data_IF_427567598893
#
_entry.id   IF_427567598893
#
_cell.length_a   1.000
_cell.length_b   1.000
_cell.length_c   1.000
_cell.angle_alpha   90.00
_cell.angle_beta   90.00
_cell.angle_gamma   90.00
#
_symmetry.space_group_name_H-M   'P 1'
#
loop_
_entity.id
_entity.type
_entity.pdbx_description
1 polymer ?
#
# COMPACT_ATOMS: atom_id res chain seq x y z
N UNK A 1 26.70 -67.72 51.80
CA UNK A 1 25.67 -66.35 51.66
C UNK A 1 24.80 -66.44 50.39
N UNK A 2 23.62 -66.32 50.32
CA UNK A 2 22.85 -66.17 49.11
C UNK A 2 22.96 -64.53 48.82
N UNK A 3 23.11 -63.80 47.54
CA UNK A 3 22.79 -62.08 47.89
C UNK A 3 21.38 -62.50 46.61
N UNK A 4 20.39 -61.45 46.98
CA UNK A 4 19.11 -60.59 45.92
C UNK A 4 19.83 -61.22 44.56
N UNK A 5 18.69 -60.91 43.69
CA UNK A 5 19.14 -61.72 42.52
C UNK A 5 19.52 -60.30 41.28
N UNK A 6 19.14 -59.29 41.87
CA UNK A 6 19.64 -57.83 41.00
C UNK A 6 20.30 -56.57 41.53
N UNK A 7 20.18 -56.71 43.28
CA UNK A 7 20.89 -55.59 43.24
C UNK A 7 22.27 -55.89 44.02
N UNK A 8 22.36 -57.68 44.10
CA UNK A 8 23.29 -58.44 44.72
C UNK A 8 23.56 -58.21 46.56
N UNK A 9 22.19 -57.56 47.13
CA UNK A 9 22.27 -57.30 48.70
C UNK A 9 22.81 -58.58 49.29
N UNK A 10 23.34 -58.62 50.26
CA UNK A 10 23.80 -60.00 51.06
C UNK A 10 22.74 -60.56 51.96
N UNK A 11 22.37 -61.35 51.54
CA UNK A 11 20.81 -61.83 52.69
C UNK A 11 21.41 -62.44 53.82
N UNK A 12 21.16 -62.07 54.99
CA UNK A 12 21.48 -63.10 56.51
C UNK A 12 21.64 -64.47 56.34
N UNK A 13 21.92 -65.24 56.42
CA UNK A 13 22.13 -67.03 56.76
C UNK A 13 20.86 -67.05 57.91
N UNK A 14 20.51 -68.25 57.84
CA UNK A 14 19.02 -68.87 58.16
C UNK A 14 19.59 -69.01 59.91
N UNK A 15 20.81 -69.09 60.02
CA UNK A 15 21.32 -69.67 61.61
C UNK A 15 20.95 -68.65 62.99
N UNK A 16 20.62 -67.39 62.42
CA UNK A 16 20.66 -66.13 63.23
C UNK A 16 19.09 -65.68 63.90
N UNK A 17 18.83 -66.48 64.84
CA UNK A 17 16.77 -66.05 65.46
C UNK A 17 16.01 -65.33 65.01
N UNK A 18 15.34 -65.85 63.82
CA UNK A 18 14.59 -65.96 63.34
C UNK A 18 14.27 -64.11 63.11
N UNK A 19 15.78 -63.18 62.99
CA UNK A 19 16.10 -62.15 62.49
C UNK A 19 15.75 -61.86 60.60
N UNK A 20 16.61 -62.71 60.46
CA UNK A 20 16.86 -62.90 59.21
C UNK A 20 15.64 -62.94 57.96
N UNK A 21 14.22 -63.50 58.69
CA UNK A 21 13.48 -63.45 57.71
C UNK A 21 12.57 -62.22 56.99
N UNK A 22 12.47 -61.24 58.07
CA UNK A 22 11.88 -59.96 58.13
C UNK A 22 13.13 -59.03 57.37
N UNK A 23 14.53 -59.53 57.82
CA UNK A 23 15.17 -58.43 57.18
C UNK A 23 15.65 -59.20 55.68
N UNK A 24 15.42 -59.94 55.33
CA UNK A 24 15.91 -60.55 53.74
C UNK A 24 14.72 -60.81 52.78
N UNK A 25 13.34 -60.33 53.73
CA UNK A 25 12.31 -59.93 53.01
C UNK A 25 12.35 -58.56 52.68
N UNK A 26 12.78 -57.42 53.53
CA UNK A 26 13.03 -56.20 53.15
C UNK A 26 14.11 -55.99 52.05
N UNK A 27 14.79 -56.71 52.02
CA UNK A 27 16.55 -56.90 50.98
C UNK A 27 15.47 -56.82 49.52
N UNK A 28 14.68 -58.36 49.57
CA UNK A 28 14.39 -58.35 48.70
C UNK A 28 13.27 -57.78 48.06
N UNK A 29 12.29 -57.10 49.10
CA UNK A 29 11.89 -56.04 48.19
C UNK A 29 12.14 -54.76 47.89
N UNK A 30 13.94 -54.39 48.54
CA UNK A 30 14.59 -53.01 47.68
C UNK A 30 15.03 -53.85 46.60
N UNK A 31 15.31 -54.95 46.46
CA UNK A 31 16.07 -55.46 45.41
C UNK A 31 15.03 -55.30 43.95
N UNK A 32 13.88 -55.21 44.57
CA UNK A 32 12.76 -54.77 43.11
C UNK A 32 12.95 -53.77 43.14
N UNK A 33 12.34 -52.74 43.91
CA UNK A 33 11.97 -51.25 43.90
C UNK A 33 12.97 -50.41 43.48
N UNK A 34 14.56 -50.52 44.23
CA UNK A 34 15.33 -49.81 44.06
C UNK A 34 15.71 -49.89 42.25
N UNK A 35 16.08 -49.13 41.84
CA UNK A 35 15.97 -48.92 39.91
C UNK A 35 15.17 -50.05 39.52
N UNK A 36 13.94 -49.92 39.46
CA UNK A 36 12.85 -50.77 39.37
C UNK A 36 12.85 -50.91 38.14
N UNK A 37 12.99 -52.40 37.32
CA UNK A 37 13.01 -52.60 36.17
C UNK A 37 11.86 -53.81 35.71
N UNK A 38 11.14 -53.55 35.01
CA UNK A 38 9.76 -54.77 34.42
C UNK A 38 10.45 -55.40 33.34
N UNK A 39 9.84 -56.75 33.03
CA UNK A 39 10.34 -57.06 31.34
C UNK A 39 9.16 -56.86 30.52
N UNK A 40 7.95 -56.62 30.98
CA UNK A 40 6.76 -56.23 30.54
C UNK A 40 5.17 -55.69 31.35
N UNK A 41 4.86 -54.99 31.11
CA UNK A 41 3.37 -54.27 31.37
C UNK A 41 2.06 -54.25 30.70
N UNK A 42 2.22 -55.74 29.70
CA UNK A 42 1.27 -55.76 29.13
C UNK A 42 0.26 -57.26 29.21
N UNK A 43 1.12 -58.31 29.55
CA UNK A 43 0.71 -59.09 30.12
C UNK A 43 -0.54 -59.43 31.61
N UNK A 44 -1.54 -60.26 30.91
CA UNK A 44 -2.56 -60.49 31.86
C UNK A 44 -2.50 -61.57 31.80
N UNK A 45 -1.85 -62.64 32.07
CA UNK A 45 -1.84 -63.67 32.72
C UNK A 45 0.18 -64.28 32.77
N UNK A 46 0.10 -64.83 34.11
CA UNK A 46 1.61 -64.96 34.88
C UNK A 46 2.51 -66.07 33.63
N UNK A 47 4.07 -65.55 33.12
CA UNK A 47 4.58 -66.27 32.20
C UNK A 47 4.57 -67.85 33.04
N UNK A 48 4.69 -68.53 32.45
CA UNK A 48 4.98 -70.51 32.58
C UNK A 48 6.09 -70.72 33.46
N UNK A 49 7.13 -69.87 33.22
CA UNK A 49 8.55 -70.11 33.89
C UNK A 49 9.26 -69.30 33.76
N UNK A 50 9.08 -68.22 35.10
CA UNK A 50 8.92 -67.09 35.17
C UNK A 50 11.19 -67.59 35.90
N UNK A 51 12.04 -66.40 35.61
CA UNK A 51 13.21 -66.84 36.24
C UNK A 51 13.07 -66.08 37.33
N UNK A 52 14.14 -66.03 38.76
CA UNK A 52 14.20 -65.50 39.81
C UNK A 52 14.60 -64.09 39.63
N UNK A 53 14.01 -63.11 40.42
CA UNK A 53 14.06 -61.58 40.18
C UNK A 53 13.37 -61.48 38.77
N UNK A 54 12.54 -62.09 37.55
CA UNK A 54 11.63 -61.29 37.09
C UNK A 54 10.61 -60.29 37.28
N UNK A 55 10.33 -59.58 37.07
CA UNK A 55 9.26 -58.62 37.37
C UNK A 55 8.69 -58.04 36.00
N UNK A 56 7.09 -57.60 36.45
CA UNK A 56 6.29 -57.57 35.52
C UNK A 56 5.22 -56.24 35.79
N UNK A 57 4.72 -55.26 35.16
CA UNK A 57 3.32 -54.68 35.96
C UNK A 57 2.38 -55.41 35.38
N UNK A 58 1.47 -55.63 36.19
CA UNK A 58 0.14 -56.54 35.83
C UNK A 58 -0.74 -55.81 35.09
N UNK A 59 -1.10 -56.42 34.05
CA UNK A 59 -2.03 -55.91 32.92
C UNK A 59 -3.47 -55.99 33.25
N UNK A 60 -4.27 -54.65 32.79
CA UNK A 60 -6.17 -55.20 33.24
C UNK A 60 -6.27 -56.59 32.65
N UNK A 61 -7.63 -56.91 33.52
CA UNK A 61 -8.31 -58.16 33.36
C UNK A 61 -7.05 -59.04 33.16
N UNK A 62 -6.38 -59.57 34.79
CA UNK A 62 -5.61 -60.31 35.04
C UNK A 62 -5.93 -61.32 35.37
N UNK A 63 -5.16 -63.00 35.24
CA UNK A 63 -5.77 -63.94 35.19
C UNK A 63 -4.68 -64.79 36.26
N UNK A 64 -4.93 -66.16 36.45
CA UNK A 64 -4.04 -66.87 37.12
C UNK A 64 -4.04 -66.63 38.72
N UNK A 65 -2.53 -66.45 38.79
CA UNK A 65 -1.96 -66.16 40.15
C UNK A 65 -2.34 -64.80 40.48
N UNK A 66 -2.15 -64.18 38.83
CA UNK A 66 -2.26 -62.52 38.86
C UNK A 66 -3.36 -61.85 39.14
N UNK A 67 -4.59 -62.49 39.21
CA UNK A 67 -6.15 -62.15 39.29
C UNK A 67 -6.60 -61.23 40.04
N UNK A 68 -6.83 -60.04 40.06
CA UNK A 68 -6.98 -58.79 41.64
C UNK A 68 -5.81 -58.36 41.69
N UNK A 69 -4.88 -58.39 41.16
CA UNK A 69 -3.04 -57.40 41.24
C UNK A 69 -2.90 -56.76 40.02
N UNK A 70 -3.89 -56.12 39.40
CA UNK A 70 -3.70 -55.42 38.20
C UNK A 70 -3.35 -53.94 38.89
N UNK A 71 -2.13 -53.34 37.80
CA UNK A 71 -1.44 -52.26 38.01
C UNK A 71 -0.60 -52.36 39.30
N UNK A 72 0.17 -53.67 39.64
CA UNK A 72 0.90 -53.96 40.75
C UNK A 72 2.12 -54.49 39.99
N UNK A 73 3.58 -54.32 40.55
CA UNK A 73 4.25 -54.61 39.94
C UNK A 73 4.46 -56.32 41.11
N UNK A 74 4.29 -56.97 39.91
CA UNK A 74 4.48 -58.50 39.97
C UNK A 74 5.85 -58.90 40.14
N UNK A 75 6.62 -59.48 40.96
CA UNK A 75 8.17 -59.49 40.68
C UNK A 75 8.31 -61.58 41.42
N UNK A 76 9.29 -62.22 40.40
CA UNK A 76 9.31 -63.83 41.08
C UNK A 76 10.51 -64.01 42.05
N UNK A 77 9.78 -64.49 43.08
CA UNK A 77 10.78 -64.22 44.09
C UNK A 77 10.74 -65.73 45.40
N UNK A 78 11.65 -66.40 45.23
CA UNK A 78 11.95 -67.47 46.11
C UNK A 78 10.65 -68.73 45.59
N UNK A 79 10.44 -68.93 44.18
CA UNK A 79 9.56 -69.79 43.37
C UNK A 79 7.82 -69.55 43.85
N UNK A 80 7.68 -68.18 44.14
CA UNK A 80 6.45 -67.32 43.73
C UNK A 80 6.34 -66.21 43.70
N UNK A 81 5.09 -65.94 43.32
CA UNK A 81 4.78 -64.09 43.09
C UNK A 81 4.76 -63.36 44.27
N UNK A 82 5.47 -62.01 44.06
CA UNK A 82 5.15 -61.06 45.38
C UNK A 82 4.52 -59.82 44.56
N UNK A 83 3.94 -58.95 45.57
CA UNK A 83 3.30 -58.01 44.67
C UNK A 83 3.47 -57.28 45.45
N UNK A 84 3.54 -55.58 44.73
CA UNK A 84 4.42 -54.12 45.06
C UNK A 84 3.33 -53.10 44.90
N UNK A 85 1.95 -52.79 45.38
CA UNK A 85 1.31 -51.66 45.25
C UNK A 85 1.70 -50.56 44.69
N UNK A 86 1.92 -50.22 43.51
CA UNK A 86 2.50 -48.66 43.42
C UNK A 86 1.98 -47.71 44.56
N UNK A 87 3.15 -46.49 44.68
CA UNK A 87 2.75 -45.02 45.22
C UNK A 87 2.61 -44.30 44.48
N UNK A 88 2.24 -43.22 44.31
CA UNK A 88 2.40 -41.93 42.95
C UNK A 88 3.80 -41.92 43.50
N UNK A 89 4.42 -41.58 41.99
CA UNK A 89 5.59 -41.16 41.60
C UNK A 89 6.74 -42.31 41.86
N UNK A 90 6.57 -43.58 41.87
CA UNK A 90 7.14 -44.64 41.80
C UNK A 90 7.91 -44.67 40.14
N UNK A 91 8.69 -44.92 39.82
CA UNK A 91 9.33 -45.07 38.49
C UNK A 91 9.53 -46.44 38.47
N UNK A 92 9.76 -46.92 37.13
CA UNK A 92 10.02 -48.06 36.23
C UNK A 92 10.74 -48.03 35.32
N UNK A 93 11.15 -48.81 35.29
CA UNK A 93 11.82 -49.04 33.53
C UNK A 93 10.95 -50.46 32.80
N UNK A 94 10.50 -50.00 31.69
CA UNK A 94 9.53 -51.17 31.03
C UNK A 94 10.52 -51.97 29.67
N UNK A 95 11.11 -52.97 29.71
CA UNK A 95 12.66 -53.38 29.39
C UNK A 95 12.30 -53.70 27.84
N UNK A 96 10.70 -54.02 27.18
CA UNK A 96 10.65 -54.47 25.94
C UNK A 96 9.78 -53.55 24.91
N UNK A 97 9.33 -52.01 25.84
CA UNK A 97 9.45 -50.61 25.59
C UNK A 97 10.22 -49.53 25.49
N UNK A 98 11.92 -50.19 26.35
CA UNK A 98 12.78 -49.08 26.31
C UNK A 98 12.48 -47.66 26.64
N UNK A 99 11.53 -48.05 27.95
CA UNK A 99 10.78 -46.67 28.06
C UNK A 99 10.51 -46.54 29.85
N UNK A 100 10.46 -45.39 30.09
CA UNK A 100 10.81 -45.34 32.00
C UNK A 100 9.13 -44.62 32.02
N UNK A 101 8.49 -45.48 32.75
CA UNK A 101 7.11 -44.96 33.28
C UNK A 101 6.96 -44.65 34.72
N UNK A 102 5.59 -43.65 35.63
CA UNK A 102 5.84 -42.92 36.58
C UNK A 102 4.05 -43.31 36.75
N UNK A 103 3.96 -44.04 38.04
CA UNK A 103 2.74 -44.32 38.65
C UNK A 103 2.01 -42.49 38.97
N UNK A 104 0.85 -42.63 38.76
CA UNK A 104 0.39 -40.91 39.26
C UNK A 104 -0.50 -41.09 40.06
N UNK A 105 -0.58 -42.19 40.99
CA UNK A 105 -1.18 -42.72 42.09
C UNK A 105 -2.68 -43.23 41.47
N UNK A 106 -2.78 -43.86 40.13
CA UNK A 106 -3.84 -44.41 39.72
C UNK A 106 -3.08 -45.09 38.68
N UNK A 107 -2.63 -44.93 38.01
CA UNK A 107 -2.23 -45.40 36.52
C UNK A 107 -0.77 -45.40 36.27
N UNK A 108 0.28 -46.36 35.56
CA UNK A 108 1.19 -46.10 34.98
C UNK A 108 1.16 -45.44 33.65
N UNK A 109 2.01 -44.50 33.63
CA UNK A 109 1.96 -43.24 32.71
C UNK A 109 3.60 -42.97 32.00
N UNK A 110 3.27 -43.40 30.91
CA UNK A 110 4.86 -43.35 30.38
C UNK A 110 5.47 -42.02 30.19
N UNK A 111 6.90 -41.79 31.10
CA UNK A 111 7.71 -40.81 31.51
C UNK A 111 8.19 -40.29 29.86
N UNK A 112 7.43 -39.34 29.12
CA UNK A 112 8.00 -38.67 27.96
C UNK A 112 8.62 -37.48 27.98
N UNK A 113 10.33 -37.98 27.78
CA UNK A 113 11.45 -37.41 27.78
C UNK A 113 11.46 -36.68 26.38
N UNK A 114 10.13 -36.80 25.70
CA UNK A 114 10.47 -36.19 24.41
C UNK A 114 10.08 -34.57 24.55
N UNK A 115 10.98 -33.56 24.45
CA UNK A 115 10.47 -32.64 23.83
C UNK A 115 9.89 -32.06 22.60
N UNK A 116 8.82 -33.35 22.01
CA UNK A 116 7.81 -32.97 20.93
C UNK A 116 6.40 -32.40 21.28
N UNK A 117 6.13 -31.77 22.67
CA UNK A 117 5.68 -30.86 22.48
C UNK A 117 6.35 -29.92 23.70
N UNK A 118 6.60 -28.40 23.11
CA UNK A 118 6.61 -27.54 24.19
C UNK A 118 5.57 -26.84 24.48
N UNK A 119 4.52 -27.84 25.00
CA UNK A 119 2.82 -27.06 25.62
C UNK A 119 2.81 -28.20 26.54
N UNK A 120 2.69 -27.15 27.89
CA UNK A 120 2.57 -25.62 27.63
C UNK A 120 3.69 -25.44 28.82
N UNK A 121 4.01 -24.33 28.53
CA UNK A 121 4.54 -23.20 29.63
C UNK A 121 3.27 -23.10 30.46
N UNK A 122 3.20 -23.09 31.75
CA UNK A 122 2.21 -22.98 32.44
C UNK A 122 0.99 -21.84 32.53
N UNK A 123 1.67 -20.56 31.95
CA UNK A 123 0.57 -19.75 32.08
C UNK A 123 0.63 -19.26 30.33
N UNK A 124 1.19 -20.17 29.70
CA UNK A 124 1.15 -19.84 27.90
C UNK A 124 1.68 -19.13 27.36
N UNK A 125 2.89 -19.23 27.77
CA UNK A 125 4.33 -18.20 27.67
C UNK A 125 5.32 -19.09 27.19
N UNK A 126 6.24 -18.10 26.34
CA UNK A 126 7.39 -19.01 26.16
C UNK A 126 8.83 -17.86 26.10
N UNK A 127 9.23 -18.02 26.82
CA UNK A 127 10.93 -16.95 26.68
C UNK A 127 12.07 -17.58 26.29
N UNK A 128 12.73 -17.43 25.08
CA UNK A 128 14.10 -17.48 24.67
C UNK A 128 15.25 -17.18 25.36
N UNK A 129 15.95 -16.98 26.20
CA UNK A 129 16.84 -15.65 26.29
C UNK A 129 16.33 -14.75 26.88
N UNK A 130 15.37 -15.03 27.39
CA UNK A 130 14.13 -13.79 27.93
C UNK A 130 12.99 -13.84 28.52
N UNK A 131 12.44 -13.21 29.42
CA UNK A 131 11.01 -13.82 29.88
C UNK A 131 9.87 -13.46 29.43
N UNK A 132 8.94 -14.02 28.42
CA UNK A 132 7.89 -13.76 27.97
C UNK A 132 6.46 -13.17 29.12
N UNK A 133 6.09 -12.06 28.05
CA UNK A 133 4.66 -11.42 28.84
C UNK A 133 3.27 -11.55 28.30
N UNK A 134 2.62 -10.95 29.05
CA UNK A 134 1.22 -11.03 28.65
C UNK A 134 0.85 -10.12 26.91
N UNK A 135 1.46 -9.78 26.81
CA UNK A 135 1.67 -9.01 25.12
C UNK A 135 2.58 -10.04 24.26
N UNK A 136 4.12 -10.23 24.45
CA UNK A 136 4.59 -10.79 23.81
C UNK A 136 4.55 -12.71 24.49
N UNK A 137 4.11 -13.21 24.02
CA UNK A 137 3.78 -15.16 25.01
C UNK A 137 4.82 -15.92 24.29
N UNK A 138 5.47 -15.18 22.93
CA UNK A 138 6.31 -15.75 22.61
C UNK A 138 7.59 -14.88 22.45
N UNK A 139 8.70 -14.98 23.19
CA UNK A 139 9.88 -13.91 23.30
C UNK A 139 10.90 -14.48 23.11
N UNK A 140 11.68 -14.16 22.22
CA UNK A 140 13.40 -14.57 21.46
C UNK A 140 14.03 -13.54 21.89
N UNK A 141 15.12 -13.79 22.44
CA UNK A 141 16.28 -12.52 22.44
C UNK A 141 17.30 -13.29 21.64
N UNK A 142 17.99 -13.47 20.19
CA UNK A 142 18.85 -13.85 20.13
C UNK A 142 19.09 -13.27 18.73
N UNK A 143 20.70 -13.46 18.02
CA UNK A 143 21.14 -12.64 17.21
C UNK A 143 20.13 -13.53 15.82
N UNK A 144 20.13 -14.98 16.13
CA UNK A 144 18.84 -15.31 14.96
C UNK A 144 17.99 -16.28 15.30
N UNK A 145 16.74 -16.02 14.55
CA UNK A 145 16.48 -17.16 14.61
C UNK A 145 15.68 -18.18 13.49
N UNK A 146 15.74 -18.71 13.47
CA UNK A 146 15.61 -19.92 12.38
C UNK A 146 13.87 -20.85 12.27
N UNK A 147 13.43 -20.54 11.23
CA UNK A 147 12.22 -21.10 11.00
C UNK A 147 12.47 -21.83 9.23
N UNK A 148 12.55 -23.71 9.68
CA UNK A 148 13.01 -23.89 8.40
C UNK A 148 11.62 -25.12 8.09
N UNK A 149 12.08 -25.41 6.64
CA UNK A 149 10.98 -26.54 6.22
C UNK A 149 11.25 -28.05 6.71
N UNK A 150 10.30 -28.79 7.67
CA UNK A 150 10.76 -30.00 7.86
C UNK A 150 11.13 -31.52 7.07
N UNK A 151 12.58 -31.36 7.79
CA UNK A 151 13.58 -32.54 7.29
C UNK A 151 14.00 -33.37 7.81
N UNK A 152 13.50 -33.55 9.23
CA UNK A 152 13.80 -34.43 10.27
C UNK A 152 12.83 -35.35 10.29
N UNK A 153 10.97 -35.04 10.48
CA UNK A 153 10.15 -36.01 10.53
C UNK A 153 10.14 -37.33 9.15
N UNK A 154 10.68 -36.89 7.99
CA UNK A 154 10.77 -37.45 6.72
C UNK A 154 9.26 -37.44 5.85
N UNK A 155 8.30 -36.61 6.51
CA UNK A 155 6.96 -35.98 6.12
C UNK A 155 6.95 -34.61 6.05
N UNK A 156 7.77 -34.40 5.69
CA UNK A 156 7.71 -32.34 5.70
C UNK A 156 7.47 -32.37 4.17
N UNK A 157 6.49 -31.64 3.44
CA UNK A 157 6.06 -30.96 2.39
C UNK A 157 7.47 -30.62 1.47
N UNK A 158 8.67 -29.83 2.16
CA UNK A 158 9.52 -29.06 1.78
C UNK A 158 8.99 -27.53 1.53
N UNK A 159 7.81 -27.26 2.23
CA UNK A 159 7.35 -25.76 1.78
C UNK A 159 7.30 -25.55 3.80
N UNK A 160 7.52 -23.95 3.76
CA UNK A 160 7.81 -23.18 4.91
C UNK A 160 6.66 -21.80 5.01
N UNK A 161 5.70 -21.70 6.11
CA UNK A 161 4.47 -20.89 5.89
C UNK A 161 4.77 -19.82 7.59
N UNK A 162 4.98 -18.62 7.38
CA UNK A 162 4.70 -17.95 8.19
C UNK A 162 3.35 -17.48 8.66
N UNK A 163 2.06 -18.30 8.69
CA UNK A 163 0.88 -17.30 9.16
C UNK A 163 0.49 -16.35 10.22
N UNK A 164 0.30 -15.12 9.57
CA UNK A 164 -0.08 -13.70 10.41
C UNK A 164 -1.37 -13.43 10.33
N UNK A 165 -2.84 -13.77 11.30
CA UNK A 165 -3.58 -13.66 11.25
C UNK A 165 -4.89 -12.89 11.96
N UNK A 166 -5.38 -11.93 11.43
CA UNK A 166 -5.97 -10.67 12.20
C UNK A 166 -7.95 -11.43 12.37
N UNK A 167 -8.13 -10.75 13.11
CA UNK A 167 -10.01 -11.19 13.60
C UNK A 167 -10.72 -10.50 12.54
N UNK A 168 -10.36 -9.40 11.81
CA UNK A 168 -11.10 -8.74 11.15
C UNK A 168 -10.41 -7.93 10.36
N UNK A 169 -10.88 -7.47 8.95
CA UNK A 169 -10.19 -6.17 7.88
C UNK A 169 -10.08 -4.80 8.77
N UNK A 170 -9.96 -4.27 9.84
CA UNK A 170 -9.96 -3.41 10.73
C UNK A 170 -8.86 -3.47 11.41
N UNK A 171 -8.46 -4.70 11.70
CA UNK A 171 -7.22 -5.31 12.40
C UNK A 171 -6.34 -5.04 11.92
N UNK A 172 -4.62 -5.51 12.58
CA UNK A 172 -3.70 -5.70 12.13
C UNK A 172 -2.45 -6.70 11.97
N UNK A 173 -2.15 -7.37 10.97
CA UNK A 173 -1.51 -8.34 10.94
C UNK A 173 -0.07 -7.98 9.72
N UNK A 174 0.95 -7.84 11.07
CA UNK A 174 2.07 -6.92 10.20
C UNK A 174 3.42 -7.83 10.65
N UNK A 175 4.39 -7.36 10.12
CA UNK A 175 5.71 -7.73 10.48
C UNK A 175 6.61 -6.17 11.45
N UNK A 176 6.63 -5.47 12.13
CA UNK A 176 7.11 -4.26 12.70
C UNK A 176 8.38 -4.56 13.03
N UNK A 177 9.00 -3.63 12.44
CA UNK A 177 10.60 -3.55 12.36
C UNK A 177 11.01 -1.95 13.92
N UNK A 178 11.73 -2.38 14.61
CA UNK A 178 11.83 -1.07 15.43
C UNK A 178 13.68 -0.80 15.95
N UNK A 179 13.45 0.32 16.24
CA UNK A 179 14.87 0.71 16.44
C UNK A 179 14.69 1.35 18.36
N UNK A 180 15.16 0.58 19.40
CA UNK A 180 15.30 1.01 20.60
C UNK A 180 13.37 1.18 20.67
N UNK A 181 12.62 0.54 20.57
CA UNK A 181 11.47 0.08 20.72
C UNK A 181 10.48 1.20 19.97
N UNK A 182 11.14 1.63 19.58
CA UNK A 182 10.42 2.79 18.21
C UNK A 182 10.39 2.13 17.07
N UNK A 183 8.87 2.08 16.41
CA UNK A 183 8.61 1.76 14.83
C UNK A 183 9.58 2.46 14.34
N UNK A 184 10.22 1.80 12.81
CA UNK A 184 10.51 2.23 11.79
C UNK A 184 10.36 2.15 10.28
N UNK A 185 9.82 0.57 10.72
CA UNK A 185 9.59 -0.16 9.34
C UNK A 185 8.23 -0.68 9.66
N UNK A 186 7.03 -0.92 8.91
CA UNK A 186 5.98 -2.03 9.28
C UNK A 186 5.46 -2.34 7.24
N UNK A 187 5.17 -3.86 7.74
CA UNK A 187 4.83 -4.63 6.45
C UNK A 187 3.37 -5.17 6.63
N UNK A 188 2.64 -5.31 5.82
CA UNK A 188 1.43 -5.84 6.13
C UNK A 188 -0.05 -5.75 5.95
N UNK A 189 -0.97 -6.22 6.51
CA UNK A 189 -2.24 -6.16 6.35
C UNK A 189 -2.94 -4.70 7.98
N UNK A 190 -2.77 -4.07 7.47
CA UNK A 190 -2.58 -2.85 8.15
C UNK A 190 -4.30 -1.37 8.63
N UNK A 191 -5.28 -1.90 8.97
CA UNK A 191 -6.23 -1.00 9.33
C UNK A 191 -7.41 -1.30 7.92
N UNK A 192 -6.45 -2.34 7.17
CA UNK A 192 -7.92 -2.52 5.91
C UNK A 192 -7.21 -4.38 5.25
N UNK A 193 -7.54 -4.78 4.25
CA UNK A 193 -7.31 -6.02 3.69
C UNK A 193 -5.86 -5.52 2.61
N UNK A 194 -6.02 -4.75 2.23
CA UNK A 194 -4.84 -4.28 1.27
C UNK A 194 -3.32 -4.32 1.89
N UNK A 195 -2.48 -4.91 1.36
CA UNK A 195 -1.03 -5.25 1.87
C UNK A 195 0.08 -3.76 1.87
N UNK A 196 0.33 -3.42 2.79
CA UNK A 196 0.84 -2.13 3.20
C UNK A 196 2.52 -2.09 3.75
N UNK A 197 3.54 -1.49 2.98
CA UNK A 197 4.65 -1.45 2.92
C UNK A 197 4.89 0.03 3.37
N UNK A 198 5.30 0.61 5.05
CA UNK A 198 5.23 2.14 5.57
C UNK A 198 6.16 2.19 6.13
N UNK A 199 6.84 3.05 6.71
CA UNK A 199 8.07 3.75 6.85
C UNK A 199 7.72 4.78 8.07
N UNK A 200 8.63 5.32 9.22
CA UNK A 200 8.41 6.12 9.87
C UNK A 200 9.64 6.87 10.81
N UNK A 201 9.84 8.16 10.84
CA UNK A 201 11.36 8.74 11.33
C UNK A 201 11.25 8.68 12.79
N UNK A 202 10.15 8.65 13.58
CA UNK A 202 9.88 8.98 14.55
C UNK A 202 8.98 7.93 15.79
N UNK A 203 8.83 6.82 14.84
CA UNK A 203 7.66 5.36 15.43
C UNK A 203 5.97 6.25 15.93
N UNK A 204 5.60 7.96 15.66
CA UNK A 204 4.65 8.61 15.57
C UNK A 204 3.99 8.46 14.19
N UNK A 205 4.63 9.66 13.25
CA UNK A 205 3.84 9.54 11.88
C UNK A 205 4.60 8.69 10.82
N UNK A 206 3.74 7.91 10.13
CA UNK A 206 3.92 6.99 9.19
C UNK A 206 3.55 7.12 7.90
N UNK A 207 4.50 6.90 7.05
CA UNK A 207 4.47 7.45 5.73
C UNK A 207 3.96 5.96 4.62
N UNK A 208 2.59 5.92 3.94
CA UNK A 208 2.77 4.89 3.50
C UNK A 208 3.77 4.83 1.73
N UNK A 209 4.85 3.95 1.80
CA UNK A 209 5.45 3.88 1.10
C UNK A 209 4.83 2.86 -0.54
N UNK A 210 4.30 2.04 -0.16
CA UNK A 210 3.20 1.08 -1.35
C UNK A 210 2.40 0.65 -0.69
N UNK A 211 1.52 0.44 -1.51
CA UNK A 211 0.00 -0.31 -1.23
C UNK A 211 -0.23 -1.11 -2.40
N UNK A 212 -0.53 -2.52 -2.08
CA UNK A 212 -1.08 -3.61 -2.91
C UNK A 212 -2.45 -3.75 -2.47
N UNK A 213 -3.25 -3.29 -3.44
CA UNK A 213 -4.90 -3.36 -3.59
C UNK A 213 -5.29 -4.71 -3.29
N UNK A 214 -5.91 -5.37 -2.63
CA UNK A 214 -6.00 -6.99 -2.40
C UNK A 214 -7.39 -7.65 -3.39
N UNK A 215 -8.03 -6.41 -3.92
CA UNK A 215 -9.05 -6.76 -5.03
C UNK A 215 -8.81 -6.63 -6.56
N UNK A 216 -7.65 -6.07 -6.45
CA UNK A 216 -7.10 -5.75 -8.12
C UNK A 216 -5.78 -6.10 -8.42
N UNK A 217 -4.72 -6.34 -6.78
CA UNK A 217 -3.26 -6.90 -7.33
C UNK A 217 -2.67 -5.49 -7.53
N UNK A 218 -3.16 -4.41 -7.91
CA UNK A 218 -2.44 -3.14 -8.04
C UNK A 218 -1.78 -2.26 -6.93
N UNK A 219 -0.62 -2.05 -7.08
CA UNK A 219 0.58 -1.29 -6.86
C UNK A 219 -0.07 0.28 -6.72
N UNK A 220 0.21 0.74 -5.88
CA UNK A 220 -0.08 2.43 -5.39
C UNK A 220 1.44 2.84 -4.84
N UNK A 221 2.03 3.56 -4.88
CA UNK A 221 2.76 4.47 -4.42
C UNK A 221 2.81 5.73 -3.76
N UNK A 222 1.72 6.10 -2.59
CA UNK A 222 0.93 7.08 -2.25
C UNK A 222 1.88 8.16 -1.58
N UNK A 223 3.15 8.06 -1.33
CA UNK A 223 4.53 8.82 -1.09
C UNK A 223 5.05 9.21 -2.38
N UNK A 224 5.08 8.59 -3.16
CA UNK A 224 5.61 9.10 -4.70
C UNK A 224 6.47 8.37 -4.68
N UNK A 225 7.38 9.04 -5.62
CA UNK A 225 8.88 7.82 -6.34
C UNK A 225 8.52 7.11 -8.14
N UNK A 226 6.95 6.24 -7.97
CA UNK A 226 6.78 5.94 -9.19
C UNK A 226 5.56 6.24 -9.47
N UNK A 227 5.19 6.37 -10.96
CA UNK A 227 3.93 6.86 -11.74
C UNK A 227 3.02 6.11 -11.56
N UNK A 228 1.65 6.28 -11.12
CA UNK A 228 0.94 5.05 -11.71
C UNK A 228 0.88 5.11 -13.00
N UNK A 229 0.36 4.03 -13.55
CA UNK A 229 0.15 3.80 -15.01
C UNK A 229 -1.44 3.58 -15.16
N UNK A 230 -2.26 4.49 -15.72
CA UNK A 230 -3.10 4.24 -15.74
C UNK A 230 -3.97 3.38 -16.80
N UNK A 231 -5.03 2.83 -15.96
CA UNK A 231 -5.77 1.56 -17.03
C UNK A 231 -7.52 2.03 -17.49
N UNK A 232 -7.44 3.40 -17.00
CA UNK A 232 -8.75 4.25 -17.50
C UNK A 232 -8.49 5.57 -17.30
N UNK A 233 -9.54 6.44 -17.65
CA UNK A 233 -9.65 7.96 -17.95
C UNK A 233 -9.42 8.30 -16.16
N UNK A 234 -8.69 9.45 -16.32
CA UNK A 234 -8.55 9.74 -14.47
C UNK A 234 -8.98 11.39 -14.40
N UNK A 235 -9.71 11.62 -13.93
CA UNK A 235 -10.41 13.03 -13.42
C UNK A 235 -9.97 13.44 -11.90
N UNK A 236 -9.65 14.37 -11.88
CA UNK A 236 -9.05 14.74 -10.75
C UNK A 236 -10.23 15.99 -10.02
N UNK A 237 -10.96 16.11 -8.90
CA UNK A 237 -12.02 17.18 -8.81
C UNK A 237 -11.17 17.90 -8.07
N UNK A 238 -11.78 19.33 -8.61
CA UNK A 238 -11.14 20.34 -7.48
C UNK A 238 -12.19 21.45 -7.08
N UNK A 239 -12.18 21.68 -6.12
CA UNK A 239 -13.08 22.93 -5.40
C UNK A 239 -12.60 23.68 -4.30
N UNK A 240 -12.66 25.17 -4.69
CA UNK A 240 -11.96 26.28 -3.86
C UNK A 240 -12.35 25.55 -2.12
N UNK A 241 -13.64 25.01 -2.00
CA UNK A 241 -13.60 25.23 -0.12
C UNK A 241 -13.22 23.12 0.00
N UNK A 242 -12.24 22.46 -1.21
CA UNK A 242 -11.98 21.45 -0.62
C UNK A 242 -10.38 21.22 -0.15
N UNK A 243 -9.47 20.21 0.13
CA UNK A 243 -8.15 20.25 0.20
C UNK A 243 -7.49 19.40 -0.11
N UNK A 244 -5.98 19.94 -0.29
CA UNK A 244 -5.43 19.58 -1.33
C UNK A 244 -3.94 18.28 -0.47
N UNK A 245 -4.76 18.06 0.50
CA UNK A 245 -4.51 16.90 1.03
C UNK A 245 -5.15 15.54 1.07
N UNK A 246 -6.32 15.85 0.29
CA UNK A 246 -7.14 14.86 0.05
C UNK A 246 -6.43 14.15 -1.02
N UNK A 247 -7.26 12.99 -1.89
CA UNK A 247 -7.05 12.08 -3.18
C UNK A 247 -7.31 12.67 -4.45
N UNK A 248 -8.54 13.76 -4.48
CA UNK A 248 -9.09 14.28 -5.77
C UNK A 248 -10.05 13.51 -6.36
N UNK A 249 -10.20 12.33 -6.25
CA UNK A 249 -10.95 11.22 -7.11
C UNK A 249 -12.20 11.46 -7.25
N UNK A 250 -12.72 12.02 -6.18
CA UNK A 250 -14.45 12.29 -6.23
C UNK A 250 -14.71 13.78 -5.84
N UNK A 251 -15.49 14.08 -5.74
CA UNK A 251 -16.60 15.56 -5.88
C UNK A 251 -16.33 15.65 -3.98
N UNK A 252 -16.39 14.63 -3.24
CA UNK A 252 -16.57 14.99 -1.80
C UNK A 252 -15.05 14.78 -1.22
N UNK A 253 -13.86 14.66 -1.89
CA UNK A 253 -12.57 14.18 -1.64
C UNK A 253 -11.77 15.27 -3.04
N UNK A 254 -12.55 16.16 -3.01
CA UNK A 254 -11.78 17.36 -4.05
C UNK A 254 -10.37 17.58 -4.05
N UNK A 255 -9.97 18.17 -4.44
CA UNK A 255 -8.50 19.34 -4.22
C UNK A 255 -9.11 20.64 -3.66
N UNK A 256 -8.02 20.99 -3.46
CA UNK A 256 -8.67 22.33 -3.14
C UNK A 256 -7.87 23.86 -4.50
N UNK A 257 -6.42 23.33 -5.09
CA UNK A 257 -5.89 24.13 -5.73
C UNK A 257 -6.11 23.35 -6.91
N UNK A 258 -5.84 24.46 -8.28
CA UNK A 258 -5.58 23.74 -9.53
C UNK A 258 -4.06 23.20 -10.02
N UNK A 259 -3.39 23.99 -9.14
CA UNK A 259 -1.62 23.54 -9.58
C UNK A 259 -1.56 22.38 -8.69
N UNK A 260 -2.49 21.63 -7.21
CA UNK A 260 -2.17 20.67 -7.43
C UNK A 260 -2.89 19.71 -7.70
N UNK A 261 -3.56 19.75 -8.17
CA UNK A 261 -4.09 18.46 -9.04
C UNK A 261 -3.27 18.67 -10.62
N UNK A 262 -2.39 19.75 -10.82
CA UNK A 262 -1.49 19.86 -12.07
C UNK A 262 -0.44 18.98 -11.12
N UNK A 263 0.18 19.31 -10.51
CA UNK A 263 1.22 18.48 -9.53
C UNK A 263 1.10 16.83 -9.78
N UNK A 264 -0.25 16.54 -9.11
CA UNK A 264 -0.79 14.83 -9.16
C UNK A 264 -0.63 14.24 -10.86
N UNK A 265 -1.08 15.30 -11.68
CA UNK A 265 -1.29 14.60 -13.03
C UNK A 265 0.32 13.98 -13.52
N UNK A 266 1.50 14.74 -13.24
CA UNK A 266 2.63 14.47 -13.27
C UNK A 266 3.57 13.43 -12.61
N UNK A 267 2.74 13.03 -11.70
CA UNK A 267 2.61 11.39 -11.17
C UNK A 267 1.77 10.32 -11.61
N UNK A 268 1.64 10.65 -12.88
CA UNK A 268 0.71 9.39 -13.84
C UNK A 268 1.74 9.54 -14.70
N UNK A 269 1.75 7.93 -15.29
CA UNK A 269 1.81 8.02 -16.93
C UNK A 269 0.20 7.30 -17.36
N UNK A 270 0.30 8.38 -18.14
CA UNK A 270 -1.38 7.91 -18.81
C UNK A 270 -2.02 6.93 -19.47
N UNK A 271 -0.74 6.31 -20.04
CA UNK A 271 -0.59 5.04 -21.23
C UNK A 271 -1.85 5.19 -21.84
N UNK A 272 -2.00 6.65 -22.33
CA UNK A 272 -2.96 7.30 -23.18
C UNK A 272 -4.17 7.54 -22.85
N UNK A 273 -4.59 6.96 -21.95
CA UNK A 273 -5.81 7.84 -21.20
C UNK A 273 -5.76 9.10 -20.81
N UNK A 274 -6.97 9.87 -20.88
CA UNK A 274 -6.59 11.48 -20.92
C UNK A 274 -7.24 11.60 -19.36
N UNK A 275 -6.30 12.44 -19.12
CA UNK A 275 -6.65 12.54 -17.78
C UNK A 275 -6.88 14.14 -17.68
N UNK A 276 -8.05 14.87 -16.49
CA UNK A 276 -8.87 15.43 -16.68
C UNK A 276 -9.05 16.51 -14.90
N UNK A 277 -8.43 17.59 -15.18
CA UNK A 277 -9.33 18.39 -14.06
C UNK A 277 -10.71 19.05 -13.98
N UNK A 278 -11.61 18.64 -13.61
CA UNK A 278 -12.63 19.09 -13.08
C UNK A 278 -12.75 20.12 -12.15
N UNK A 279 -13.32 21.39 -12.13
CA UNK A 279 -13.43 22.63 -11.25
C UNK A 279 -14.62 22.17 -10.95
N UNK A 280 -15.27 22.83 -9.71
CA UNK A 280 -16.90 23.37 -9.38
C UNK A 280 -16.86 24.12 -9.22
N UNK A 281 -17.84 25.02 -9.39
CA UNK A 281 -18.05 26.42 -9.42
C UNK A 281 -17.60 27.60 -8.30
N UNK A 282 -16.97 28.23 -8.68
CA UNK A 282 -16.30 29.07 -7.88
C UNK A 282 -15.22 30.22 -8.35
N UNK A 283 -14.61 30.90 -7.05
CA UNK A 283 -13.04 31.39 -7.85
C UNK A 283 -11.78 30.73 -7.64
N UNK A 284 -10.57 30.68 -7.96
CA UNK A 284 -9.63 29.89 -7.77
C UNK A 284 -8.25 30.83 -8.14
N UNK A 285 -8.34 31.10 -6.67
CA UNK A 285 -6.82 32.25 -6.54
C UNK A 285 -5.82 31.77 -6.88
N UNK A 286 -4.72 32.50 -7.84
CA UNK A 286 -3.61 32.09 -8.12
C UNK A 286 -3.15 32.03 -10.04
N UNK A 287 -2.10 31.65 -9.96
CA UNK A 287 -1.42 31.32 -11.24
C UNK A 287 -1.34 29.60 -11.50
N UNK A 288 -1.58 28.96 -12.46
CA UNK A 288 -1.90 27.42 -13.01
C UNK A 288 -0.59 27.66 -13.86
N UNK A 289 0.15 27.55 -13.54
CA UNK A 289 1.83 26.37 -14.22
C UNK A 289 1.65 25.14 -14.87
N UNK A 290 1.83 24.78 -16.37
CA UNK A 290 1.89 23.94 -16.69
C UNK A 290 3.15 23.56 -17.18
N UNK A 291 4.53 23.03 -16.91
CA UNK A 291 5.71 22.86 -17.32
C UNK A 291 6.32 21.94 -17.85
N UNK A 292 5.52 20.82 -17.95
CA UNK A 292 5.81 19.65 -18.62
C UNK A 292 4.58 18.79 -19.04
N UNK A 293 5.17 17.85 -20.46
CA UNK A 293 4.23 16.98 -20.74
C UNK A 293 3.60 15.77 -19.40
N UNK A 294 1.82 15.49 -19.50
CA UNK A 294 2.13 13.80 -19.09
C UNK A 294 2.94 12.85 -19.75
N UNK A 295 3.09 12.08 -18.63
CA UNK A 295 3.52 10.90 -19.30
C UNK A 295 2.73 10.08 -20.01
N UNK A 296 2.86 9.12 -20.97
CA UNK A 296 2.14 8.12 -21.80
C UNK A 296 1.29 9.10 -22.81
N UNK A 297 1.72 10.40 -23.22
CA UNK A 297 0.75 11.14 -24.29
C UNK A 297 -0.49 12.10 -24.19
N UNK A 298 -1.57 11.62 -22.85
CA UNK A 298 -2.19 12.61 -22.96
C UNK A 298 -2.14 14.04 -23.04
N UNK A 299 -3.69 14.33 -23.20
CA UNK A 299 -3.82 16.05 -23.08
C UNK A 299 -4.16 16.19 -21.53
N UNK A 300 -3.86 17.46 -21.09
CA UNK A 300 -4.26 17.66 -19.43
C UNK A 300 -5.24 18.45 -19.76
N UNK A 301 -6.49 17.97 -19.91
CA UNK A 301 -7.61 18.75 -20.01
C UNK A 301 -8.30 19.83 -18.54
N UNK A 302 -8.27 20.99 -18.40
CA UNK A 302 -9.13 21.81 -17.32
C UNK A 302 -10.58 21.91 -17.45
N UNK A 303 -11.49 21.92 -17.32
CA UNK A 303 -12.96 21.64 -17.25
C UNK A 303 -13.86 22.63 -16.35
N UNK A 304 -14.80 23.57 -16.73
CA UNK A 304 -15.53 24.02 -15.56
C UNK A 304 -16.74 23.48 -15.63
N UNK A 305 -17.86 24.71 -15.71
CA UNK A 305 -18.93 24.42 -15.97
C UNK A 305 -19.95 24.14 -17.72
N UNK A 306 -19.44 23.78 -18.44
CA UNK A 306 -20.19 23.71 -19.92
C UNK A 306 -21.70 24.86 -19.75
N UNK A 307 -22.43 24.63 -19.18
CA UNK A 307 -23.59 25.41 -19.31
C UNK A 307 -23.25 26.80 -18.34
N UNK A 308 -22.53 26.99 -17.80
CA UNK A 308 -22.19 28.88 -17.34
C UNK A 308 -20.60 29.00 -16.81
N UNK A 309 -19.89 29.20 -17.89
CA UNK A 309 -18.67 29.01 -18.06
C UNK A 309 -17.88 30.30 -16.51
N UNK A 310 -18.68 31.25 -16.43
CA UNK A 310 -18.75 32.27 -16.01
C UNK A 310 -18.49 32.01 -14.48
N UNK A 311 -19.38 31.00 -13.70
CA UNK A 311 -19.58 30.21 -12.30
C UNK A 311 -18.24 29.90 -12.14
N UNK A 312 -17.27 29.08 -12.74
CA UNK A 312 -15.99 29.02 -12.78
C UNK A 312 -14.89 29.82 -12.90
N UNK A 313 -13.97 30.91 -12.06
CA UNK A 313 -13.35 31.68 -12.56
C UNK A 313 -11.40 31.31 -12.04
N UNK A 314 -10.63 31.36 -13.24
CA UNK A 314 -9.37 31.66 -12.69
C UNK A 314 -8.88 32.46 -12.56
N UNK A 315 -8.83 33.05 -11.59
CA UNK A 315 -8.24 34.35 -11.25
C UNK A 315 -6.59 34.66 -10.66
N UNK A 316 -6.06 35.63 -11.60
CA UNK A 316 -4.78 35.83 -10.72
C UNK A 316 -4.61 36.87 -10.51
N UNK A 317 -4.01 37.33 -9.01
CA UNK A 317 -3.82 38.99 -8.88
C UNK A 317 -2.48 39.17 -8.62
N UNK A 318 -1.23 38.51 -8.52
CA UNK A 318 -0.13 38.50 -8.49
C UNK A 318 0.78 38.74 -9.71
N UNK A 319 1.65 39.17 -9.52
CA UNK A 319 2.43 40.14 -11.01
C UNK A 319 3.26 38.47 -11.45
N UNK A 320 1.99 37.77 -12.08
CA UNK A 320 2.16 36.88 -13.12
C UNK A 320 1.04 36.22 -14.14
N UNK A 321 1.51 35.41 -15.39
CA UNK A 321 0.45 35.20 -16.07
C UNK A 321 -0.85 34.39 -15.23
N UNK A 322 -1.75 34.15 -15.41
CA UNK A 322 -2.82 33.36 -15.28
C UNK A 322 -3.03 32.32 -15.40
N UNK A 323 -2.64 31.68 -16.19
CA UNK A 323 -2.21 30.19 -17.13
C UNK A 323 -1.19 29.97 -17.78
N UNK A 324 0.31 29.37 -17.43
CA UNK A 324 1.40 29.38 -18.14
C UNK A 324 1.48 27.88 -18.53
N UNK A 325 1.82 28.04 -19.95
CA UNK A 325 1.72 26.52 -20.57
C UNK A 325 3.17 26.26 -21.25
N UNK A 326 3.97 25.47 -21.08
CA UNK A 326 5.66 25.89 -22.05
C UNK A 326 5.47 24.21 -21.84
N UNK A 327 7.32 24.00 -22.20
CA UNK A 327 8.02 22.82 -22.35
C UNK A 327 7.20 21.64 -23.05
N UNK A 328 6.62 22.21 -24.44
CA UNK A 328 5.76 21.03 -25.24
C UNK A 328 4.88 20.12 -24.43
N UNK A 329 3.97 21.05 -23.17
CA UNK A 329 3.07 20.64 -22.83
C UNK A 329 1.83 20.40 -23.20
N UNK A 330 0.76 19.59 -23.57
CA UNK A 330 -0.78 19.42 -24.16
C UNK A 330 -1.48 19.87 -23.25
N UNK A 331 -2.68 20.84 -23.41
CA UNK A 331 -3.54 20.99 -22.87
C UNK A 331 -4.74 21.84 -23.17
N UNK A 332 -5.68 20.93 -22.31
CA UNK A 332 -7.48 21.86 -22.98
C UNK A 332 -7.75 22.46 -21.76
N UNK A 333 -8.53 23.87 -22.31
CA UNK A 333 -8.84 24.47 -21.35
C UNK A 333 -10.34 24.79 -21.69
N UNK A 334 -11.40 24.49 -21.00
CA UNK A 334 -12.70 24.37 -21.24
C UNK A 334 -13.91 25.10 -20.32
N UNK A 335 -14.65 25.38 -20.37
CA UNK A 335 -15.96 25.68 -19.94
C UNK A 335 -15.64 26.71 -18.61
N UNK A 336 -14.88 27.87 -18.44
CA UNK A 336 -14.60 28.42 -17.47
C UNK A 336 -14.10 29.99 -17.93
N UNK A 337 -14.19 30.53 -16.72
CA UNK A 337 -13.64 32.35 -16.93
C UNK A 337 -12.48 32.65 -16.83
N UNK A 338 -11.72 33.45 -17.10
CA UNK A 338 -10.25 33.52 -16.60
C UNK A 338 -10.03 35.07 -16.76
N UNK A 339 -9.29 35.33 -15.59
CA UNK A 339 -9.08 36.89 -15.17
C UNK A 339 -7.77 36.77 -14.64
N UNK A 340 -7.28 38.22 -14.91
CA UNK A 340 -5.82 38.82 -14.81
C UNK A 340 -6.20 40.33 -14.01
N UNK A 341 -5.85 40.59 -12.92
CA UNK A 341 -5.58 41.95 -12.75
C UNK A 341 -4.22 42.61 -12.41
N UNK A 342 -3.58 41.56 -12.75
CA UNK A 342 -1.97 41.99 -12.84
C UNK A 342 -1.67 42.78 -14.54
N UNK A 343 -0.18 43.08 -14.97
CA UNK A 343 0.05 43.50 -16.24
C UNK A 343 0.73 42.05 -16.51
N UNK A 344 0.02 41.51 -16.89
CA UNK A 344 0.20 39.70 -17.19
C UNK A 344 -0.75 39.42 -18.09
N UNK A 345 -0.58 38.23 -19.18
CA UNK A 345 -1.78 37.81 -19.99
C UNK A 345 -2.25 36.87 -19.21
N UNK A 346 -4.01 36.55 -19.58
CA UNK A 346 -4.40 35.83 -18.69
C UNK A 346 -4.09 34.10 -19.51
N UNK A 347 -3.92 33.90 -20.26
CA UNK A 347 -3.03 32.95 -21.10
C UNK A 347 -1.26 32.95 -21.71
N UNK A 348 -0.55 32.41 -21.18
CA UNK A 348 0.84 32.69 -22.04
C UNK A 348 0.91 30.54 -22.54
N UNK A 349 1.36 31.09 -23.67
CA UNK A 349 1.92 29.45 -24.23
C UNK A 349 3.27 29.77 -24.79
N UNK A 350 4.47 29.05 -24.44
CA UNK A 350 5.66 28.83 -25.01
C UNK A 350 6.45 27.60 -25.09
N UNK A 351 7.37 27.47 -26.05
CA UNK A 351 7.96 26.66 -25.74
C UNK A 351 7.54 25.16 -26.50
N UNK A 352 7.07 25.32 -27.65
CA UNK A 352 6.53 24.10 -28.57
C UNK A 352 5.12 23.85 -27.62
N UNK A 353 4.46 24.44 -26.86
CA UNK A 353 3.28 23.87 -25.79
C UNK A 353 2.32 23.77 -26.97
N UNK A 354 1.29 22.66 -26.57
CA UNK A 354 0.22 23.10 -27.52
C UNK A 354 -1.22 23.46 -26.80
N UNK A 355 -1.92 24.49 -26.48
CA UNK A 355 -3.05 24.36 -26.24
C UNK A 355 -4.24 24.74 -26.93
N UNK A 356 -5.37 24.06 -26.77
CA UNK A 356 -7.02 23.89 -27.08
C UNK A 356 -7.35 24.69 -25.95
N UNK A 357 -8.90 25.18 -26.64
CA UNK A 357 -9.56 26.13 -25.82
C UNK A 357 -10.88 26.08 -26.69
N UNK A 358 -12.18 26.23 -25.54
CA UNK A 358 -13.35 26.38 -26.40
C UNK A 358 -14.06 26.62 -25.22
N UNK A 359 -15.72 27.54 -25.32
CA UNK A 359 -16.54 28.04 -24.16
C UNK A 359 -15.92 28.50 -23.07
N UNK A 360 -14.96 29.96 -23.31
CA UNK A 360 -13.96 30.22 -22.37
C UNK A 360 -14.56 31.71 -22.64
N UNK A 361 -14.63 32.37 -21.34
CA UNK A 361 -14.57 33.33 -21.22
C UNK A 361 -13.97 34.37 -21.06
N UNK A 362 -13.02 35.02 -21.95
CA UNK A 362 -11.84 36.23 -21.50
C UNK A 362 -12.07 37.71 -20.88
N UNK A 363 -12.15 38.01 -20.10
CA UNK A 363 -11.90 39.50 -19.27
C UNK A 363 -11.19 40.61 -19.41
N UNK A 364 -11.50 41.28 -18.92
CA UNK A 364 -9.91 42.71 -18.84
C UNK A 364 -9.15 42.31 -18.19
N UNK A 365 -7.80 42.21 -19.44
CA UNK A 365 -6.45 42.21 -18.45
C UNK A 365 -5.87 43.52 -19.13
N UNK A 366 -4.83 43.63 -18.37
CA UNK A 366 -3.65 44.50 -18.91
C UNK A 366 -2.94 44.17 -20.00
N UNK A 367 -2.74 43.09 -20.50
CA UNK A 367 -1.66 42.48 -21.54
C UNK A 367 -2.59 42.28 -22.64
N UNK A 368 -2.24 40.74 -22.75
CA UNK A 368 -3.05 39.69 -23.66
C UNK A 368 -4.00 38.59 -23.37
N UNK A 369 -5.08 38.36 -24.36
CA UNK A 369 -5.89 37.56 -23.69
C UNK A 369 -4.94 35.95 -23.85
N UNK A 370 -4.30 36.12 -25.10
CA UNK A 370 -3.49 34.55 -25.44
C UNK A 370 -2.34 35.18 -26.11
N UNK A 371 -1.07 35.48 -25.37
CA UNK A 371 -0.14 35.22 -25.61
C UNK A 371 0.60 33.84 -26.32
N UNK A 372 1.25 33.76 -27.25
CA UNK A 372 2.22 32.63 -27.62
C UNK A 372 3.15 32.48 -28.02
N UNK A 373 4.23 32.14 -28.14
CA UNK A 373 5.58 32.26 -28.23
C UNK A 373 6.66 31.01 -28.76
N UNK A 374 7.86 31.01 -29.20
CA UNK A 374 8.67 29.89 -29.90
C UNK A 374 7.93 28.71 -30.09
N UNK A 375 7.25 28.72 -31.36
CA UNK A 375 6.72 27.00 -31.99
C UNK A 375 5.17 26.88 -31.06
N UNK A 376 4.86 27.43 -30.19
CA UNK A 376 3.60 27.16 -29.69
C UNK A 376 2.35 27.25 -30.86
N UNK A 377 1.37 25.93 -30.68
CA UNK A 377 0.34 25.97 -31.19
C UNK A 377 -1.22 26.02 -30.15
N UNK A 378 -1.76 26.68 -31.30
CA UNK A 378 -2.95 27.22 -30.03
C UNK A 378 -4.32 26.61 -31.38
N UNK A 379 -5.36 26.04 -30.37
CA UNK A 379 -6.54 25.70 -31.14
C UNK A 379 -7.31 26.14 -30.02
N UNK A 380 -8.28 26.98 -31.01
CA UNK A 380 -9.82 27.07 -30.97
C UNK A 380 -10.99 25.47 -31.08
N UNK A 381 -10.82 24.91 -30.39
CA UNK A 381 -12.22 23.80 -30.05
C UNK A 381 -13.47 24.35 -29.76
N UNK A 382 -13.89 24.63 -29.27
CA UNK A 382 -15.30 25.64 -29.44
C UNK A 382 -15.79 27.18 -29.43
N UNK A 383 -16.68 27.25 -29.72
CA UNK A 383 -16.81 28.81 -29.54
C UNK A 383 -16.96 29.11 -27.78
N UNK A 384 -16.54 30.78 -28.80
CA UNK A 384 -16.08 31.57 -26.56
C UNK A 384 -16.55 33.01 -26.68
N UNK A 385 -16.37 33.24 -25.93
CA UNK A 385 -16.81 35.36 -25.13
C UNK A 385 -15.82 35.64 -25.11
N UNK A 386 -15.63 37.00 -25.55
CA UNK A 386 -14.80 38.04 -24.98
C UNK A 386 -15.79 39.09 -24.02
N UNK A 387 -15.59 39.36 -23.03
CA UNK A 387 -16.16 40.42 -22.19
C UNK A 387 -15.44 42.05 -22.05
N UNK A 388 -13.99 41.77 -22.28
CA UNK A 388 -13.04 42.54 -21.22
C UNK A 388 -12.00 42.69 -22.37
N UNK A 389 -11.81 44.04 -22.75
CA UNK A 389 -10.18 44.10 -23.79
C UNK A 389 -8.82 43.58 -23.13
N UNK A 390 -7.77 44.56 -23.93
CA UNK A 390 -6.64 44.16 -23.10
C UNK A 390 -5.61 45.37 -23.62
N UNK A 391 -4.26 44.78 -24.09
CA UNK A 391 -2.71 45.05 -25.19
C UNK A 391 -3.48 44.82 -26.21
N UNK A 392 -3.87 42.96 -26.72
CA UNK A 392 -4.38 42.55 -27.67
C UNK A 392 -5.08 40.72 -27.08
N UNK A 393 -5.76 40.56 -28.02
CA UNK A 393 -6.54 39.52 -27.75
C UNK A 393 -6.16 37.97 -28.17
N UNK A 394 -4.96 38.23 -29.18
CA UNK A 394 -4.14 37.14 -29.72
C UNK A 394 -2.46 37.80 -29.90
N UNK A 395 -1.59 37.43 -29.13
CA UNK A 395 -0.43 38.01 -29.50
C UNK A 395 0.65 36.91 -30.19
N UNK A 396 0.82 36.52 -31.06
CA UNK A 396 1.74 35.29 -31.57
C UNK A 396 3.46 36.20 -32.44
N UNK A 397 4.05 35.44 -31.69
CA UNK A 397 5.71 35.27 -32.47
C UNK A 397 6.33 34.30 -32.12
N UNK A 398 7.50 34.15 -33.30
CA UNK A 398 8.17 33.15 -32.80
C UNK A 398 7.79 31.82 -33.99
N UNK A 399 7.12 31.93 -34.57
CA UNK A 399 6.75 30.59 -35.61
C UNK A 399 5.70 29.77 -34.86
N UNK A 400 5.04 30.64 -33.92
CA UNK A 400 3.68 29.91 -33.64
C UNK A 400 2.46 30.15 -34.23
N UNK A 401 1.65 28.83 -34.21
CA UNK A 401 0.38 29.02 -35.28
C UNK A 401 -0.40 29.00 -34.44
N UNK A 402 -1.83 29.95 -34.98
CA UNK A 402 -3.24 29.90 -34.64
C UNK A 402 -4.11 29.31 -35.37
N UNK A 403 -4.68 28.37 -34.99
CA UNK A 403 -5.77 27.57 -35.64
C UNK A 403 -7.67 27.51 -35.73
N UNK A 404 -8.08 27.79 -36.57
CA UNK A 404 -9.55 27.74 -35.52
C UNK A 404 -10.82 27.45 -36.84
N UNK A 405 -11.51 26.59 -36.97
CA UNK A 405 -12.35 26.11 -38.00
C UNK A 405 -13.92 26.38 -37.71
N UNK A 406 -15.09 27.03 -38.23
CA UNK A 406 -16.60 27.08 -38.09
C UNK A 406 -16.62 27.80 -36.35
N UNK A 407 -16.28 28.96 -35.94
CA UNK A 407 -16.29 29.37 -34.57
C UNK A 407 -17.08 30.20 -35.05
N UNK A 408 -17.75 30.79 -33.43
CA UNK A 408 -18.32 31.99 -33.72
C UNK A 408 -17.70 32.56 -31.92
N UNK A 409 -17.36 33.67 -32.05
CA UNK A 409 -16.81 34.08 -30.91
C UNK A 409 -17.77 35.11 -30.35
N UNK A 410 -18.44 35.38 -29.18
CA UNK A 410 -18.93 36.35 -28.90
C UNK A 410 -18.34 37.48 -27.93
N UNK A 411 -18.39 38.97 -28.30
CA UNK A 411 -17.80 40.37 -27.99
C UNK A 411 -19.24 41.02 -27.25
N UNK A 412 -18.57 41.04 -26.16
CA UNK A 412 -19.09 41.59 -25.24
C UNK A 412 -19.19 42.53 -25.05
N UNK A 413 -19.83 44.06 -24.40
CA UNK A 413 -18.88 45.60 -23.55
C UNK A 413 -18.28 45.91 -24.37
N UNK A 414 -18.30 45.83 -25.51
CA UNK A 414 -17.44 46.70 -26.93
C UNK A 414 -15.71 46.46 -26.54
N UNK A 415 -15.16 45.09 -25.95
CA UNK A 415 -13.94 45.66 -25.56
C UNK A 415 -12.51 46.27 -26.54
N UNK A 416 -11.61 46.56 -25.84
CA UNK A 416 -11.09 47.89 -26.66
C UNK A 416 -9.17 47.27 -26.25
N UNK A 417 -8.48 47.44 -27.82
CA UNK A 417 -7.48 46.65 -27.73
C UNK A 417 -6.50 47.63 -28.12
N UNK A 418 -5.17 47.73 -27.05
CA UNK A 418 -4.61 49.08 -27.20
C UNK A 418 -3.58 49.14 -28.22
N UNK A 419 -3.20 47.62 -28.61
CA UNK A 419 -2.36 47.23 -30.11
C UNK A 419 -3.06 47.17 -31.09
N UNK A 420 -3.47 46.05 -30.62
CA UNK A 420 -4.51 45.24 -31.94
C UNK A 420 -5.18 43.98 -31.49
N UNK A 421 -6.38 43.87 -31.97
CA UNK A 421 -6.98 42.84 -31.79
C UNK A 421 -6.51 41.45 -31.61
N UNK A 422 -5.78 41.05 -33.47
CA UNK A 422 -4.80 40.48 -33.73
C UNK A 422 -3.70 40.55 -33.72
N UNK A 423 -2.83 40.62 -33.48
CA UNK A 423 -1.22 40.71 -33.22
C UNK A 423 -0.37 39.38 -33.57
N UNK A 424 0.34 39.42 -34.65
CA UNK A 424 1.39 38.21 -35.60
C UNK A 424 2.38 38.87 -35.89
N UNK A 425 3.43 38.00 -35.44
CA UNK A 425 4.80 38.44 -35.78
C UNK A 425 6.22 37.13 -35.53
N UNK A 426 6.66 37.76 -36.15
CA UNK A 426 8.16 37.00 -35.90
C UNK A 426 8.19 35.71 -36.51
N UNK A 427 7.42 35.39 -37.93
CA UNK A 427 7.22 34.03 -38.13
C UNK A 427 5.90 33.33 -38.10
N UNK A 428 5.45 33.67 -36.90
CA UNK A 428 3.54 33.20 -37.07
C UNK A 428 2.72 33.04 -37.86
N UNK A 429 1.90 32.88 -37.80
CA UNK A 429 1.11 32.45 -38.40
C UNK A 429 -0.50 32.05 -38.08
N UNK A 430 -1.34 32.75 -38.47
CA UNK A 430 -3.26 32.51 -38.54
C UNK A 430 -3.42 31.85 -39.74
N UNK A 431 -4.10 30.62 -39.33
CA UNK A 431 -5.25 29.80 -40.01
C UNK A 431 -6.11 29.53 -39.91
N UNK A 432 -7.06 29.87 -40.10
CA UNK A 432 -8.82 29.56 -39.94
C UNK A 432 -9.78 29.83 -41.18
N UNK A 433 -11.09 28.97 -41.05
CA UNK A 433 -12.01 28.03 -41.93
C UNK A 433 -13.11 29.03 -41.05
N UNK A 434 -13.85 29.85 -41.84
CA UNK A 434 -15.15 30.06 -41.32
C UNK A 434 -15.21 30.43 -39.62
N UNK A 435 -14.36 31.42 -39.44
CA UNK A 435 -14.38 32.00 -38.28
C UNK A 435 -15.07 33.18 -38.04
N UNK A 436 -16.49 33.10 -37.12
CA UNK A 436 -17.81 34.54 -37.47
C UNK A 436 -17.15 35.35 -35.87
N UNK A 437 -17.01 37.01 -36.13
CA UNK A 437 -17.02 37.45 -34.83
C UNK A 437 -18.48 38.04 -34.24
N UNK A 438 -19.22 38.13 -33.57
CA UNK A 438 -20.18 38.41 -33.00
C UNK A 438 -20.12 39.63 -32.30
N UNK A 439 -20.54 40.70 -32.85
CA UNK A 439 -19.93 42.07 -31.61
C UNK A 439 -19.43 42.82 -31.73
N UNK A 440 -18.71 44.16 -31.38
CA UNK A 440 -18.03 44.92 -31.71
C UNK A 440 -16.97 45.13 -30.88
N UNK A 441 -15.59 45.28 -31.28
CA UNK A 441 -14.22 46.03 -30.57
C UNK A 441 -13.74 47.32 -30.63
N UNK A 442 -13.00 47.75 -30.02
CA UNK A 442 -12.33 49.19 -30.56
C UNK A 442 -11.28 48.75 -30.17
N UNK A 443 -10.49 49.33 -31.39
CA UNK A 443 -8.69 49.65 -31.66
C UNK A 443 -8.42 48.67 -32.92
N UNK A 444 -7.48 48.70 -33.14
CA UNK A 444 -6.79 48.20 -34.12
C UNK A 444 -7.50 46.55 -34.46
N UNK A 445 -7.94 46.81 -35.83
CA UNK A 445 -8.31 45.25 -36.26
C UNK A 445 -7.07 44.17 -36.39
N UNK A 446 -6.18 44.69 -37.12
CA UNK A 446 -4.62 44.01 -36.78
C UNK A 446 -3.40 44.08 -37.00
N UNK A 447 -2.58 43.48 -36.48
CA UNK A 447 -0.83 43.78 -36.50
C UNK A 447 0.01 42.84 -37.47
N UNK A 448 0.70 43.04 -38.17
CA UNK A 448 0.99 41.89 -38.95
C UNK A 448 2.43 42.10 -39.34
N UNK A 449 3.60 41.66 -38.93
CA UNK A 449 4.85 41.96 -38.90
C UNK A 449 5.58 40.89 -39.12
N UNK A 450 7.04 41.40 -39.21
CA UNK A 450 8.26 40.89 -39.42
C UNK A 450 7.95 38.77 -39.50
N UNK A 451 7.81 38.89 -41.05
CA UNK A 451 7.35 38.16 -42.24
C UNK A 451 5.99 36.88 -41.09
N UNK A 452 5.40 37.40 -40.48
CA UNK A 452 4.24 36.52 -39.86
C UNK A 452 3.61 36.47 -41.11
N UNK A 453 2.39 35.54 -40.84
CA UNK A 453 1.38 35.21 -42.07
C UNK A 453 -0.05 35.29 -41.19
N UNK A 454 -0.65 36.11 -41.74
CA UNK A 454 -2.24 36.00 -41.09
C UNK A 454 -3.25 36.03 -42.51
N UNK A 455 -3.85 35.29 -42.97
CA UNK A 455 -4.82 34.29 -43.67
C UNK A 455 -6.14 35.12 -42.84
N UNK A 456 -6.44 36.14 -42.86
CA UNK A 456 -7.83 36.83 -42.76
C UNK A 456 -8.80 36.74 -44.11
N UNK A 457 -10.31 36.09 -43.85
CA UNK A 457 -10.65 36.03 -44.75
C UNK A 457 -11.52 37.33 -45.95
N UNK A 458 -11.37 38.78 -44.76
CA UNK A 458 -11.59 39.95 -45.44
C UNK A 458 -10.48 40.85 -45.00
N UNK A 459 -10.48 41.88 -45.25
CA UNK A 459 -9.80 43.23 -44.33
C UNK A 459 -10.26 43.74 -43.32
N UNK A 460 -11.70 43.35 -42.97
CA UNK A 460 -12.55 43.56 -41.97
C UNK A 460 -12.92 42.46 -40.94
N UNK A 461 -12.32 41.16 -41.62
CA UNK A 461 -12.12 40.18 -40.62
C UNK A 461 -12.23 39.79 -39.19
N UNK A 462 -11.57 40.51 -38.26
CA UNK A 462 -11.19 41.08 -37.25
C UNK A 462 -11.77 42.34 -36.77
N UNK A 463 -12.54 42.12 -35.82
CA UNK A 463 -13.52 43.02 -35.01
C UNK A 463 -12.12 44.60 -34.68
N UNK A 464 -12.54 45.88 -34.53
CA UNK A 464 -11.99 47.17 -34.71
C UNK A 464 -12.67 48.06 -34.95
N UNK A 465 -12.15 49.49 -34.52
CA UNK A 465 -12.83 50.34 -35.53
C UNK A 465 -11.37 51.48 -36.01
N UNK A 466 -9.98 50.85 -36.31
CA UNK A 466 -9.25 51.25 -36.83
C UNK A 466 -8.60 50.07 -37.94
N UNK A 467 -8.19 50.80 -38.90
CA UNK A 467 -7.83 49.66 -39.93
C UNK A 467 -6.51 49.15 -39.28
N UNK A 468 -6.01 47.40 -39.91
CA UNK A 468 -5.24 46.75 -39.50
C UNK A 468 -3.87 46.95 -39.97
N UNK A 469 -2.88 46.74 -40.04
CA UNK A 469 -1.59 47.19 -40.73
C UNK A 469 -0.32 45.70 -40.88
N UNK A 470 -0.15 45.67 -42.19
CA UNK A 470 0.63 44.83 -42.39
C UNK A 470 2.07 45.81 -42.86
N UNK A 471 2.87 45.05 -42.22
CA UNK A 471 4.53 45.92 -42.22
C UNK A 471 5.63 45.12 -42.41
N UNK A 472 6.60 45.29 -42.42
CA UNK A 472 8.01 44.81 -42.36
C UNK A 472 7.86 43.32 -43.15
N UNK A 473 7.47 42.97 -43.92
CA UNK A 473 7.45 41.57 -44.67
C UNK A 473 6.05 41.14 -43.86
N UNK A 474 5.36 41.42 -43.13
CA UNK A 474 4.13 40.92 -42.59
C UNK A 474 3.06 40.46 -43.60
N UNK A 475 2.18 39.80 -43.91
CA UNK A 475 1.70 39.65 -45.55
C UNK A 475 0.24 39.22 -44.59
N UNK A 476 -0.74 40.01 -45.14
CA UNK A 476 -2.09 39.88 -44.78
C UNK A 476 -2.89 39.58 -45.84
N UNK A 477 -3.37 38.41 -45.69
CA UNK A 477 -4.32 37.79 -47.27
C UNK A 477 -5.77 37.70 -46.78
N UNK A 478 -6.24 38.60 -47.00
CA UNK A 478 -7.93 38.90 -47.43
C UNK A 478 -8.23 38.71 -49.09
N UNK A 479 -8.53 37.64 -49.44
CA UNK A 479 -9.21 37.14 -51.18
C UNK A 479 -10.56 38.40 -51.00
#
# INVERSE_FOLDING_TARGET
MSDTTRLKLPLIAAQQAQKHVTHNESLLKLDVLVQARVLDRDLNTPPANPAEGDAYIVAVSATGDWAGQEGNIAAWQNGGWVFHAPSEGWKVWVADEDTLYVHDGTAWLKFETGIATVNPVPDGKLGINTTADNTNRLAVKSDAVLFSHDDVSGSGSGNVQFKINKAAATNTASLLFQDNWSGRAELGLTGDDDFHIKASADGNAWHEAMVVDSTSGWVRFPSGGVRELLRAHRTFYVNPAGNDGADGLSPDTALRTVQEAVRRCYMIDSNGFNVTIRLAPGIYEGNVVIDRRIVGGARLDIVGNATDPSSVILRNNVNYHTIRIIDCAKVGIYDLQIENTSNWSLIFVDTGADLKYGNVVFTQCNRDHVEASANALVLVADDYTITGGGRSHMNFSKGCIFQASNRVVTLRNTPHFLVAFAWFQRGSHYSVWNMTWSGAATGRRYYVRSNATCNGEAPDHFPGDVDGIADTGGYYGGA
#
